data_IF_221785198092
#
_entry.id   IF_221785198092
#
_cell.length_a   1.000
_cell.length_b   1.000
_cell.length_c   1.000
_cell.angle_alpha   90.00
_cell.angle_beta   90.00
_cell.angle_gamma   90.00
#
_symmetry.space_group_name_H-M   'P 1'
#
loop_
_entity.id
_entity.type
_entity.pdbx_description
1 polymer ?
#
# COMPACT_ATOMS: atom_id res chain seq x y z
N UNK A 1 26.95 12.23 5.19
CA UNK A 1 25.81 11.66 6.50
C UNK A 1 24.37 11.70 5.17
N UNK A 2 24.74 12.83 4.21
CA UNK A 2 23.59 13.91 3.72
C UNK A 2 23.46 12.50 2.44
N UNK A 3 24.25 11.73 1.98
CA UNK A 3 23.62 10.57 0.70
C UNK A 3 23.06 10.27 0.97
N UNK A 4 22.77 9.16 2.24
CA UNK A 4 22.05 7.81 2.54
C UNK A 4 20.67 8.33 3.01
N UNK A 5 20.48 9.69 3.73
CA UNK A 5 19.15 10.25 3.82
C UNK A 5 18.28 10.19 2.61
N UNK A 6 18.84 10.87 2.07
CA UNK A 6 18.27 11.46 0.44
C UNK A 6 17.95 9.78 -0.70
N UNK A 7 18.91 9.08 -0.40
CA UNK A 7 18.79 7.74 -1.64
C UNK A 7 17.48 7.35 -0.79
N UNK A 8 17.43 7.06 0.55
CA UNK A 8 16.19 6.38 1.46
C UNK A 8 14.89 7.31 0.90
N UNK A 9 15.22 8.36 1.09
CA UNK A 9 13.64 9.75 0.39
C UNK A 9 13.68 9.39 -1.19
N UNK A 10 14.17 8.93 -1.72
CA UNK A 10 13.96 9.09 -3.07
C UNK A 10 13.30 7.52 -3.48
N UNK A 11 14.06 6.62 -2.79
CA UNK A 11 13.40 4.98 -2.60
C UNK A 11 11.93 5.16 -2.19
N UNK A 12 11.60 5.97 -1.00
CA UNK A 12 10.04 5.95 -0.80
C UNK A 12 9.31 6.84 -1.45
N UNK A 13 10.05 7.56 -2.26
CA UNK A 13 9.28 8.17 -3.12
C UNK A 13 8.58 7.85 -4.52
N UNK A 14 9.88 6.24 -5.03
CA UNK A 14 9.63 5.66 -6.12
C UNK A 14 8.43 5.04 -5.84
N UNK A 15 8.37 3.80 -4.64
CA UNK A 15 7.69 2.95 -3.90
C UNK A 15 6.07 3.53 -3.67
N UNK A 16 5.94 4.71 -3.14
CA UNK A 16 5.14 5.22 -2.53
C UNK A 16 3.97 6.05 -4.06
N UNK A 17 4.81 6.18 -5.40
CA UNK A 17 4.07 6.66 -6.05
C UNK A 17 3.25 5.22 -6.98
N UNK A 18 3.24 4.29 -6.37
CA UNK A 18 2.62 3.18 -6.59
C UNK A 18 1.57 2.92 -5.83
N UNK A 19 0.15 3.33 -5.55
CA UNK A 19 -1.14 2.72 -4.87
C UNK A 19 -1.03 1.38 -5.17
N UNK A 20 -1.27 0.81 -3.95
CA UNK A 20 -1.52 -1.02 -4.15
C UNK A 20 -2.60 -1.50 -2.82
N UNK A 21 -3.28 -1.81 -3.78
CA UNK A 21 -4.41 -2.65 -2.60
C UNK A 21 -3.85 -4.20 -2.50
N UNK A 22 -4.53 -4.91 -1.39
CA UNK A 22 -4.28 -6.44 -1.53
C UNK A 22 -4.37 -7.13 -2.85
N UNK A 23 -3.31 -7.77 -3.18
CA UNK A 23 -3.79 -8.25 -4.97
C UNK A 23 -3.71 -7.48 -6.13
N UNK A 24 -3.30 -6.55 -5.93
CA UNK A 24 -2.91 -5.07 -6.72
C UNK A 24 -1.57 -4.57 -6.44
N UNK A 25 -0.65 -5.36 -6.18
CA UNK A 25 1.04 -5.05 -5.90
C UNK A 25 1.82 -4.89 -6.70
N UNK A 26 1.24 -5.38 -8.06
CA UNK A 26 2.36 -5.51 -9.02
C UNK A 26 3.01 -4.46 -9.73
N UNK A 27 2.45 -3.23 -9.79
CA UNK A 27 3.56 -2.11 -9.94
C UNK A 27 4.21 -1.55 -8.82
N UNK A 28 4.08 -2.00 -7.69
CA UNK A 28 5.11 -1.38 -6.29
C UNK A 28 6.14 -2.75 -6.40
N UNK A 29 5.68 -3.83 -6.95
CA UNK A 29 6.62 -5.17 -6.77
C UNK A 29 7.74 -5.03 -8.01
N UNK A 30 7.03 -4.29 -9.34
CA UNK A 30 7.87 -4.32 -10.00
C UNK A 30 8.98 -3.09 -9.92
N UNK A 31 8.94 -1.86 -8.62
CA UNK A 31 9.77 -0.62 -8.88
C UNK A 31 10.66 -1.29 -8.10
N UNK A 32 10.26 -2.37 -6.88
CA UNK A 32 10.81 -2.68 -5.80
C UNK A 32 12.49 -3.52 -6.70
N UNK A 33 11.62 -4.35 -7.23
CA UNK A 33 12.94 -5.11 -8.39
C UNK A 33 13.55 -4.50 -8.95
N UNK A 34 12.81 -3.50 -9.37
CA UNK A 34 13.45 -2.63 -10.37
C UNK A 34 14.70 -1.92 -9.49
N UNK A 35 14.35 -1.14 -7.73
CA UNK A 35 15.44 -0.29 -7.07
C UNK A 35 16.42 -1.51 -6.72
N UNK A 36 16.06 -2.84 -6.36
CA UNK A 36 17.07 -3.76 -6.34
C UNK A 36 18.02 -4.21 -7.14
N UNK A 37 17.82 -4.00 -8.06
CA UNK A 37 19.05 -4.28 -9.70
C UNK A 37 19.66 -3.08 -9.73
N UNK A 38 19.38 -1.60 -9.90
CA UNK A 38 20.12 -0.61 -9.86
C UNK A 38 20.86 -0.71 -8.57
N UNK A 39 20.97 -1.15 -7.20
CA UNK A 39 21.19 -1.41 -6.67
C UNK A 39 22.19 -2.23 -6.57
N UNK A 40 22.50 -3.31 -7.42
CA UNK A 40 23.34 -4.28 -7.64
C UNK A 40 23.09 -5.65 -6.68
N UNK A 41 21.61 -5.50 -6.10
CA UNK A 41 20.95 -6.22 -4.99
C UNK A 41 20.67 -7.88 -5.82
N UNK A 42 21.33 -8.94 -5.26
CA UNK A 42 20.57 -10.31 -5.76
C UNK A 42 19.03 -10.42 -5.11
N UNK A 43 18.16 -10.83 -5.92
CA UNK A 43 17.03 -11.17 -4.90
C UNK A 43 16.32 -12.50 -5.79
N UNK A 44 15.34 -13.37 -5.09
CA UNK A 44 14.29 -13.89 -4.99
C UNK A 44 12.73 -13.91 -5.58
N UNK A 45 12.50 -13.70 -6.68
CA UNK A 45 10.66 -14.02 -6.11
C UNK A 45 10.20 -15.44 -6.11
N UNK A 46 9.06 -15.51 -5.14
CA UNK A 46 8.74 -17.43 -4.77
C UNK A 46 7.00 -17.01 -5.37
N UNK A 47 6.76 -18.33 -5.73
CA UNK A 47 5.13 -18.37 -6.70
C UNK A 47 4.28 -17.79 -5.75
N UNK A 48 4.59 -17.13 -4.78
CA UNK A 48 3.24 -15.92 -4.46
C UNK A 48 3.82 -14.88 -4.27
N UNK A 49 5.27 -14.14 -5.15
CA UNK A 49 5.57 -12.79 -5.30
C UNK A 49 6.03 -12.44 -4.28
N UNK A 50 6.69 -13.15 -3.34
CA UNK A 50 7.13 -12.33 -2.36
C UNK A 50 8.47 -12.37 -2.70
N UNK A 51 9.32 -10.78 -2.61
CA UNK A 51 10.05 -10.91 -2.96
C UNK A 51 11.26 -11.05 -1.98
N UNK A 52 12.27 -12.14 -1.88
CA UNK A 52 13.19 -11.90 -0.81
C UNK A 52 14.50 -11.58 -1.39
N UNK A 53 15.72 -10.77 -0.50
CA UNK A 53 16.63 -10.18 -0.67
C UNK A 53 17.61 -10.74 0.75
N UNK A 54 18.94 -11.07 0.36
CA UNK A 54 20.07 -11.21 1.27
C UNK A 54 21.13 -10.72 1.30
N UNK A 55 20.77 -9.93 2.07
CA UNK A 55 22.36 -8.94 2.16
C UNK A 55 23.39 -9.24 3.14
N UNK A 56 24.68 -9.34 2.98
CA UNK A 56 25.53 -10.12 3.62
C UNK A 56 26.42 -11.35 3.43
N UNK A 57 27.37 -11.18 3.54
CA UNK A 57 28.20 -12.80 3.24
C UNK A 57 27.52 -14.28 3.77
N UNK A 58 28.20 -15.05 3.32
CA UNK A 58 27.95 -16.42 3.80
C UNK A 58 28.68 -16.44 5.36
N UNK A 59 27.49 -16.74 6.14
CA UNK A 59 28.40 -16.31 7.81
C UNK A 59 29.25 -17.20 8.09
N UNK A 60 29.83 -17.28 9.17
CA UNK A 60 30.30 -18.04 10.90
C UNK A 60 29.10 -18.44 11.75
N UNK A 61 28.20 -18.89 11.12
CA UNK A 61 27.56 -19.39 12.20
C UNK A 61 26.44 -18.45 12.94
N UNK A 62 26.59 -17.43 12.75
CA UNK A 62 25.12 -16.62 12.98
C UNK A 62 24.31 -16.89 12.52
N UNK A 63 23.05 -16.62 13.68
CA UNK A 63 21.49 -16.77 13.03
C UNK A 63 21.04 -15.51 12.48
N UNK A 64 20.51 -15.63 11.24
CA UNK A 64 20.06 -14.29 10.45
C UNK A 64 19.15 -13.28 11.38
N UNK A 65 18.94 -12.42 10.86
CA UNK A 65 17.71 -11.74 11.29
C UNK A 65 16.91 -11.49 10.02
N UNK A 66 15.42 -11.70 10.03
CA UNK A 66 14.63 -10.91 8.70
C UNK A 66 14.02 -9.44 9.04
N UNK A 67 13.90 -9.28 7.92
CA UNK A 67 12.78 -8.02 7.90
C UNK A 67 12.01 -7.77 7.11
N UNK A 68 10.52 -8.47 7.20
CA UNK A 68 9.19 -8.26 6.49
C UNK A 68 8.99 -6.67 6.98
N UNK A 69 8.03 -6.92 5.31
CA UNK A 69 7.39 -5.60 4.86
C UNK A 69 6.63 -6.02 4.13
N UNK A 70 5.02 -5.83 4.15
CA UNK A 70 4.33 -5.76 3.46
C UNK A 70 4.44 -4.71 2.32
N UNK A 71 3.47 -4.85 0.95
CA UNK A 71 3.72 -3.98 -0.41
C UNK A 71 1.75 -3.22 -0.38
N UNK A 72 1.17 -3.68 -0.11
CA UNK A 72 -0.12 -3.38 0.12
C UNK A 72 -0.58 -2.16 1.02
N UNK A 73 -1.78 -1.36 0.62
CA UNK A 73 -2.23 -0.74 2.14
C UNK A 73 -3.97 -0.84 1.94
N UNK A 74 -4.32 -0.04 2.67
CA UNK A 74 -5.88 -0.66 3.10
C UNK A 74 -6.64 0.41 1.68
N UNK A 75 -7.79 -0.53 1.34
CA UNK A 75 -8.41 -0.17 0.36
C UNK A 75 -9.63 -1.02 -0.13
N UNK A 76 -9.96 -0.91 -1.25
CA UNK A 76 -11.32 -1.72 -1.76
C UNK A 76 -11.21 -2.45 -3.20
N UNK A 77 -11.82 -3.16 -3.41
CA UNK A 77 -12.02 -3.77 -4.56
C UNK A 77 -13.17 -3.45 -5.21
N UNK A 78 -13.37 -3.00 -6.22
CA UNK A 78 -14.66 -2.84 -7.37
C UNK A 78 -15.08 -4.11 -8.01
N UNK A 79 -16.44 -4.82 -7.33
CA UNK A 79 -16.39 -6.08 -8.30
C UNK A 79 -17.58 -6.28 -9.29
N UNK A 80 -18.28 -5.14 -8.55
CA UNK A 80 -20.02 -5.08 -9.40
C UNK A 80 -20.53 -4.06 -9.22
N UNK A 81 -21.58 -3.60 -9.78
CA UNK A 81 -22.50 -2.24 -10.10
C UNK A 81 -23.90 -2.83 -9.06
N UNK A 82 -24.40 -1.52 -8.46
CA UNK A 82 -25.57 -1.65 -8.03
C UNK A 82 -26.17 -0.18 -8.33
N UNK A 83 -27.03 -0.16 -9.57
CA UNK A 83 -27.25 1.57 -10.20
C UNK A 83 -26.11 2.14 -10.71
N UNK A 84 -26.22 3.50 -10.28
CA UNK A 84 -25.22 3.96 -11.03
C UNK A 84 -23.75 4.10 -10.01
N UNK A 85 -23.57 3.19 -8.79
CA UNK A 85 -22.75 3.24 -8.41
C UNK A 85 -21.87 1.63 -8.45
N UNK A 86 -20.44 1.44 -8.23
CA UNK A 86 -19.58 0.64 -8.21
C UNK A 86 -20.07 -0.08 -6.65
N UNK A 87 -20.25 -1.51 -6.39
CA UNK A 87 -19.65 -1.99 -5.17
C UNK A 87 -18.72 -2.48 -5.08
N UNK A 88 -17.86 -2.33 -4.19
CA UNK A 88 -16.35 -2.51 -3.46
C UNK A 88 -16.70 -2.65 -2.35
N UNK A 89 -15.93 -4.21 -2.16
CA UNK A 89 -14.98 -5.07 -0.98
C UNK A 89 -13.87 -4.47 -0.26
N UNK A 90 -13.73 -3.96 1.07
CA UNK A 90 -12.92 -3.50 1.40
C UNK A 90 -11.70 -4.55 2.13
N UNK A 91 -10.58 -4.20 1.57
CA UNK A 91 -8.78 -4.88 1.83
C UNK A 91 -8.49 -4.39 2.21
N UNK A 92 -8.05 -5.15 3.68
CA UNK A 92 -7.27 -4.72 4.36
C UNK A 92 -7.76 -4.02 5.88
N UNK A 93 -7.20 -3.55 6.65
CA UNK A 93 -7.43 -2.38 7.91
C UNK A 93 -8.58 -1.18 7.46
N UNK A 94 -9.43 -1.54 6.69
CA UNK A 94 -10.43 -0.20 6.28
C UNK A 94 -11.00 0.38 7.47
N UNK A 95 -10.69 1.93 7.96
CA UNK A 95 -11.72 2.07 8.96
C UNK A 95 -12.86 2.50 8.71
N UNK A 96 -13.32 1.75 9.69
CA UNK A 96 -15.32 1.64 10.12
C UNK A 96 -15.48 3.31 9.50
N UNK A 97 -15.30 3.98 9.81
CA UNK A 97 -15.78 5.22 9.35
C UNK A 97 -15.86 5.40 8.12
N UNK A 98 -15.19 4.86 6.96
CA UNK A 98 -14.95 4.78 6.14
C UNK A 98 -16.48 4.51 5.38
N UNK A 99 -17.18 3.20 6.10
CA UNK A 99 -18.31 2.96 5.70
C UNK A 99 -19.70 3.93 5.99
N UNK A 100 -19.53 5.12 6.38
CA UNK A 100 -20.69 5.68 6.95
C UNK A 100 -20.57 7.46 6.38
N UNK A 101 -19.47 7.61 6.39
CA UNK A 101 -19.64 8.92 6.03
C UNK A 101 -18.44 9.00 4.50
N UNK A 102 -19.15 10.36 3.42
CA UNK A 102 -18.07 10.52 2.22
C UNK A 102 -16.68 10.35 2.27
N UNK A 103 -15.97 9.32 1.76
CA UNK A 103 -14.84 9.51 1.92
C UNK A 103 -14.03 9.48 0.21
N UNK A 104 -13.35 10.81 -0.16
CA UNK A 104 -12.91 10.46 -1.26
C UNK A 104 -11.81 9.40 -2.10
N UNK A 105 -12.19 8.72 -2.62
CA UNK A 105 -11.49 7.66 -3.25
C UNK A 105 -11.18 8.09 -4.78
N UNK A 106 -9.42 7.05 -5.05
CA UNK A 106 -9.59 7.02 -6.62
C UNK A 106 -9.75 5.72 -7.20
N UNK A 107 -10.64 5.41 -8.42
CA UNK A 107 -10.26 4.01 -8.53
C UNK A 107 -9.33 4.01 -9.99
N UNK A 108 -8.26 3.01 -9.84
CA UNK A 108 -7.04 3.00 -10.36
C UNK A 108 -7.59 1.82 -11.79
N UNK A 109 -7.34 2.57 -12.87
CA UNK A 109 -7.36 1.72 -14.26
C UNK A 109 -6.18 0.22 -14.38
N UNK A 110 -6.55 -0.54 -15.17
CA UNK A 110 -5.58 -1.34 -16.18
C UNK A 110 -4.04 -0.35 -16.19
N UNK A 111 -4.55 0.51 -16.51
CA UNK A 111 -3.49 1.35 -17.81
C UNK A 111 -3.00 2.69 -16.54
N UNK A 112 -2.78 2.38 -15.69
CA UNK A 112 -2.48 2.81 -14.15
C UNK A 112 -3.44 4.62 -14.45
N UNK A 113 -4.48 4.99 -14.95
CA UNK A 113 -4.99 5.85 -14.82
C UNK A 113 -5.86 5.97 -13.83
N UNK A 114 -6.39 7.07 -12.73
CA UNK A 114 -6.80 7.20 -11.45
C UNK A 114 -8.27 8.04 -11.67
N UNK A 115 -9.07 7.96 -11.63
CA UNK A 115 -10.49 8.06 -11.90
C UNK A 115 -11.09 8.69 -10.38
N UNK A 116 -11.33 9.68 -10.03
CA UNK A 116 -12.18 10.22 -8.61
C UNK A 116 -13.40 9.51 -8.40
N UNK A 117 -13.64 9.24 -7.29
CA UNK A 117 -14.87 8.49 -6.62
C UNK A 117 -14.88 8.97 -5.18
N UNK A 118 -16.44 8.82 -4.85
CA UNK A 118 -16.48 9.02 -3.49
C UNK A 118 -16.90 7.81 -2.82
N UNK A 119 -16.79 7.31 -2.03
CA UNK A 119 -17.53 6.33 -0.84
C UNK A 119 -18.67 6.75 -0.55
N UNK A 120 -19.98 6.64 -0.80
CA UNK A 120 -21.27 7.16 -0.58
C UNK A 120 -22.18 6.27 0.73
N UNK A 121 -21.12 5.23 0.95
CA UNK A 121 -22.05 4.52 2.02
C UNK A 121 -22.11 3.03 2.08
N UNK A 122 -22.68 2.45 3.24
CA UNK A 122 -22.42 0.91 3.31
C UNK A 122 -23.31 0.25 2.68
N UNK A 123 -23.11 -0.55 1.78
CA UNK A 123 -23.55 -1.61 1.41
C UNK A 123 -23.60 -2.79 2.13
N UNK A 124 -24.59 -3.49 1.99
CA UNK A 124 -25.36 -4.73 2.52
C UNK A 124 -25.30 -4.90 4.14
N UNK A 125 -24.47 -5.99 4.45
CA UNK A 125 -24.63 -5.90 6.49
C UNK A 125 -23.48 -5.38 7.05
N UNK A 126 -23.06 -5.37 8.15
CA UNK A 126 -21.86 -4.41 8.61
C UNK A 126 -20.65 -5.72 8.34
N UNK A 127 -21.06 -6.81 8.91
CA UNK A 127 -20.15 -7.77 8.26
C UNK A 127 -19.63 -8.00 6.98
N UNK A 128 -20.59 -7.53 6.02
CA UNK A 128 -20.03 -7.81 4.70
C UNK A 128 -18.79 -6.84 4.26
N UNK A 129 -18.23 -5.75 4.46
CA UNK A 129 -17.47 -4.89 5.04
C UNK A 129 -17.57 -4.27 3.54
N UNK A 130 -19.22 -3.79 2.70
CA UNK A 130 -18.92 -3.69 1.35
C UNK A 130 -18.89 -1.93 1.77
N UNK A 131 -19.03 -1.40 0.58
CA UNK A 131 -19.13 0.19 -0.01
C UNK A 131 -19.66 0.51 -1.16
N UNK A 132 -20.79 1.44 -1.17
CA UNK A 132 -21.18 1.88 -2.64
C UNK A 132 -20.34 3.47 -2.89
N UNK A 133 -19.76 2.96 -3.88
CA UNK A 133 -19.17 4.40 -4.29
C UNK A 133 -19.14 4.66 -5.78
N UNK A 134 -19.33 6.24 -5.54
CA UNK A 134 -19.58 7.14 -6.85
C UNK A 134 -18.51 7.10 -7.53
N UNK A 135 -18.30 7.52 -8.63
CA UNK A 135 -17.35 8.47 -9.82
C UNK A 135 -17.88 9.84 -9.55
N UNK A 136 -17.40 10.41 -10.07
CA UNK A 136 -17.22 11.61 -10.37
C UNK A 136 -18.05 12.24 -11.70
N UNK A 137 -17.17 11.05 -12.51
CA UNK A 137 -17.87 11.54 -13.57
C UNK A 137 -18.03 9.64 -14.40
N UNK A 138 -19.75 9.45 -14.77
CA UNK A 138 -19.76 8.33 -15.32
C UNK A 138 -19.08 7.60 -16.25
N UNK A 139 -18.96 6.24 -16.03
CA UNK A 139 -18.08 5.66 -17.05
C UNK A 139 -18.33 4.13 -16.74
N UNK A 140 -18.22 3.33 -18.07
CA UNK A 140 -17.74 2.34 -17.71
C UNK A 140 -16.29 1.67 -17.51
N UNK A 141 -16.53 0.80 -16.55
CA UNK A 141 -15.33 0.38 -16.29
C UNK A 141 -14.59 -1.56 -16.53
N UNK A 142 -14.07 -1.76 -16.63
CA UNK A 142 -13.58 -3.09 -16.46
C UNK A 142 -13.41 -4.10 -14.83
N UNK A 143 -14.59 -4.35 -14.32
CA UNK A 143 -14.02 -5.09 -12.91
C UNK A 143 -13.66 -6.72 -13.17
N UNK A 144 -13.01 -7.08 -11.88
CA UNK A 144 -12.53 -6.33 -11.08
C UNK A 144 -11.83 -4.93 -11.21
N UNK A 145 -11.44 -4.11 -10.06
CA UNK A 145 -10.62 -3.19 -10.13
C UNK A 145 -10.14 -2.62 -8.85
N UNK A 146 -9.26 -2.16 -8.56
CA UNK A 146 -8.37 -1.56 -7.11
C UNK A 146 -8.99 0.16 -6.87
N UNK A 147 -9.59 0.18 -6.11
CA UNK A 147 -9.93 1.38 -5.39
C UNK A 147 -9.06 1.92 -4.00
N UNK A 148 -8.46 3.30 -3.93
CA UNK A 148 -7.96 3.47 -2.64
C UNK A 148 -8.27 4.72 -2.75
N UNK A 149 -8.30 5.06 -1.23
CA UNK A 149 -8.22 6.41 -0.86
C UNK A 149 -7.68 7.73 -1.48
N UNK A 150 -8.38 8.84 -1.44
CA UNK A 150 -7.99 9.93 -2.32
C UNK A 150 -6.61 10.72 -1.23
N UNK A 151 -5.39 9.65 -1.59
CA UNK A 151 -4.43 10.21 -0.68
C UNK A 151 -3.07 10.72 -1.56
N UNK A 152 -2.00 11.67 -1.06
CA UNK A 152 -0.71 11.67 -1.57
C UNK A 152 -0.15 11.12 -1.81
N UNK A 153 0.47 10.37 -2.73
CA UNK A 153 1.18 9.30 -3.00
C UNK A 153 2.67 9.82 -2.08
N UNK A 154 3.42 10.90 -2.34
CA UNK A 154 4.10 11.02 -2.00
C UNK A 154 4.59 12.38 -1.79
N UNK A 155 4.66 13.08 -1.01
CA UNK A 155 4.82 14.76 -0.09
C UNK A 155 6.00 14.69 0.90
N UNK A 156 7.18 15.49 0.78
CA UNK A 156 8.20 15.92 1.30
C UNK A 156 7.68 17.88 1.61
N UNK A 157 7.46 17.93 2.98
CA UNK A 157 7.01 18.94 3.74
C UNK A 157 8.47 19.11 4.56
N UNK A 158 9.18 20.10 4.70
CA UNK A 158 10.21 20.35 5.12
C UNK A 158 10.98 19.03 5.98
N UNK A 159 10.75 18.75 7.65
CA UNK A 159 11.45 17.33 8.01
C UNK A 159 10.24 16.21 8.28
N UNK A 160 8.82 16.55 7.45
CA UNK A 160 7.89 15.80 7.57
C UNK A 160 8.10 15.12 5.84
N UNK A 161 6.58 13.89 6.10
CA UNK A 161 6.69 13.12 4.81
C UNK A 161 5.39 12.65 5.29
N UNK A 162 4.89 12.86 4.15
CA UNK A 162 3.40 12.04 3.80
C UNK A 162 2.87 11.42 2.57
N UNK A 163 2.79 10.40 2.91
CA UNK A 163 2.58 9.36 1.98
C UNK A 163 1.11 8.43 1.87
N UNK A 164 0.58 7.64 1.27
CA UNK A 164 -0.26 6.63 1.23
C UNK A 164 -0.37 5.56 2.42
N UNK A 165 0.87 4.94 2.34
CA UNK A 165 0.60 3.87 3.67
C UNK A 165 1.27 4.42 4.59
N UNK A 166 1.42 5.35 5.24
CA UNK A 166 2.54 6.18 6.31
C UNK A 166 2.07 5.60 7.70
N UNK A 167 0.71 5.46 7.93
CA UNK A 167 0.37 4.98 8.85
C UNK A 167 0.48 3.61 9.42
N UNK A 168 0.72 2.59 8.09
CA UNK A 168 0.91 1.01 7.75
C UNK A 168 2.20 0.86 8.43
N UNK A 169 3.42 1.86 7.96
CA UNK A 169 5.04 2.19 8.24
C UNK A 169 5.06 2.92 9.41
N UNK A 170 4.22 3.87 9.78
CA UNK A 170 4.36 3.56 11.39
C UNK A 170 4.19 2.90 12.66
N UNK A 171 3.11 2.05 12.38
CA UNK A 171 2.63 0.68 13.39
C UNK A 171 3.79 0.02 13.00
N UNK A 172 4.21 -0.25 11.86
CA UNK A 172 5.59 -1.83 11.81
C UNK A 172 6.78 -1.05 12.25
N UNK A 173 6.89 0.30 11.75
CA UNK A 173 8.26 1.07 12.59
C UNK A 173 8.16 1.06 14.49
N UNK A 174 7.01 1.13 14.66
CA UNK A 174 7.00 1.01 16.72
C UNK A 174 7.59 -0.03 17.08
N UNK A 175 6.81 -0.85 15.88
CA UNK A 175 7.28 -2.68 16.79
C UNK A 175 8.51 -2.80 17.32
N UNK A 176 9.51 -2.11 16.00
CA UNK A 176 10.80 -2.59 15.36
C UNK A 176 11.67 -1.84 16.01
N UNK A 177 11.28 -0.75 16.46
CA UNK A 177 12.17 0.40 17.27
C UNK A 177 11.97 0.15 18.94
N UNK A 178 10.90 -0.74 19.11
CA UNK A 178 10.38 -1.08 20.75
C UNK A 178 11.42 -2.34 20.68
N UNK A 179 10.97 -3.42 20.05
CA UNK A 179 11.90 -4.33 19.93
C UNK A 179 13.48 -4.19 19.86
N UNK A 180 13.85 -3.19 19.30
CA UNK A 180 15.80 -2.56 18.90
C UNK A 180 16.26 -1.91 19.87
N UNK A 181 15.39 -1.19 21.02
CA UNK A 181 15.50 -0.64 22.25
C UNK A 181 15.95 -1.98 23.58
N UNK A 182 15.28 -2.70 23.41
CA UNK A 182 15.32 -3.33 24.66
C UNK A 182 14.69 -3.10 25.51
N UNK A 183 13.18 -2.87 25.05
CA UNK A 183 12.21 -2.01 26.30
C UNK A 183 11.75 -3.73 26.80
N UNK A 184 12.18 -4.28 27.60
CA UNK A 184 11.42 -5.56 28.14
C UNK A 184 10.56 -4.98 29.43
N UNK A 185 9.42 -5.61 28.89
CA UNK A 185 7.97 -5.02 29.32
C UNK A 185 8.30 -5.16 30.76
N UNK A 186 7.97 -4.20 31.67
CA UNK A 186 7.74 -4.01 33.39
C UNK A 186 6.63 -4.88 33.55
#
# INVERSE_FOLDING_TARGET
MTNGKQKALDILARLGAHPAVAFYEQAVAYTLTTILRELGLGFQVDSYGNTLVRIGGQGSGETPIAFVAHLDHPGFEAFTTHGDYLVAQALGGVPAASFSTPVPLQVVLADGKRLRATAAGRHGQESDRQVLIQLEMPQSLKLPCPVVFDLEDFRRDGQFIRMRALDDLAESCRDVITWARGEEGG
#
